data_IF_203138547899
#
_entry.id   IF_203138547899
#
_cell.length_a   1.000
_cell.length_b   1.000
_cell.length_c   1.000
_cell.angle_alpha   90.00
_cell.angle_beta   90.00
_cell.angle_gamma   90.00
#
_symmetry.space_group_name_H-M   'P 1'
#
loop_
_entity.id
_entity.type
_entity.pdbx_description
1 polymer ?
#
# COMPACT_ATOMS: atom_id res chain seq x y z
N UNK A 1 -7.70 12.73 6.91
CA UNK A 1 -8.06 11.71 5.83
C UNK A 1 -9.41 11.21 5.41
N UNK A 2 -10.21 11.52 4.43
CA UNK A 2 -11.70 11.55 4.73
C UNK A 2 -12.11 10.05 3.97
N UNK A 3 -12.84 9.37 4.86
CA UNK A 3 -13.40 8.26 4.16
C UNK A 3 -15.11 8.39 4.00
N UNK A 4 -15.41 7.82 2.81
CA UNK A 4 -16.64 8.16 2.70
C UNK A 4 -17.29 6.75 2.23
N UNK A 5 -18.30 6.62 3.51
CA UNK A 5 -18.98 5.50 2.86
C UNK A 5 -20.50 5.64 2.92
N UNK A 6 -20.99 4.76 2.17
CA UNK A 6 -22.40 4.92 2.00
C UNK A 6 -23.34 4.04 2.04
N UNK A 7 -24.28 3.54 2.91
CA UNK A 7 -25.38 2.32 2.82
C UNK A 7 -26.87 2.56 2.98
N UNK A 8 -27.33 1.81 1.40
CA UNK A 8 -28.76 2.14 1.42
C UNK A 8 -29.55 0.60 1.45
N UNK A 9 -30.49 0.75 2.01
CA UNK A 9 -31.44 -0.69 2.18
C UNK A 9 -32.50 -0.39 1.85
N UNK A 10 -33.70 -1.30 0.66
CA UNK A 10 -34.84 -0.91 0.78
C UNK A 10 -35.55 -2.37 0.47
N UNK A 11 -36.52 -2.42 1.87
CA UNK A 11 -37.36 -3.36 2.12
C UNK A 11 -39.08 -3.00 1.31
N UNK A 12 -39.81 -3.81 0.59
CA UNK A 12 -40.57 -3.90 0.26
C UNK A 12 -41.32 -5.19 0.19
N UNK A 13 -43.17 -5.39 0.26
CA UNK A 13 -43.74 -5.81 -0.10
C UNK A 13 -44.21 -5.68 -1.62
N UNK A 14 -44.10 -6.19 -2.62
CA UNK A 14 -44.26 -5.88 -3.71
C UNK A 14 -45.98 -6.39 -3.85
N UNK A 15 -46.05 -7.49 -3.77
CA UNK A 15 -47.47 -8.23 -3.39
C UNK A 15 -47.62 -9.01 -1.78
N UNK A 16 -48.73 -9.42 -1.44
CA UNK A 16 -49.07 -9.81 -0.43
C UNK A 16 -48.40 -11.11 -0.33
N UNK A 17 -47.51 -11.51 -1.76
CA UNK A 17 -46.89 -12.95 -2.03
C UNK A 17 -45.56 -12.51 -2.08
N UNK A 18 -45.14 -11.61 -2.69
CA UNK A 18 -43.84 -11.03 -2.40
C UNK A 18 -43.20 -10.07 -1.91
N UNK A 19 -42.02 -10.51 -1.24
CA UNK A 19 -40.83 -9.74 -0.54
C UNK A 19 -39.81 -9.80 -0.94
N UNK A 20 -39.16 -8.11 -1.24
CA UNK A 20 -38.00 -7.86 -1.43
C UNK A 20 -37.51 -7.42 -0.60
N UNK A 21 -36.24 -7.74 -0.40
CA UNK A 21 -34.76 -6.58 0.48
C UNK A 21 -33.80 -6.26 -0.74
N UNK A 22 -33.63 -5.66 -0.80
CA UNK A 22 -32.12 -4.97 -1.82
C UNK A 22 -31.09 -3.68 -0.79
N UNK A 23 -29.78 -4.06 -0.52
CA UNK A 23 -28.97 -3.65 0.27
C UNK A 23 -27.78 -3.50 -1.00
N UNK A 24 -27.39 -1.56 -0.47
CA UNK A 24 -26.13 -1.57 -1.41
C UNK A 24 -25.26 -0.76 -0.57
N UNK A 25 -24.03 -1.47 -0.83
CA UNK A 25 -23.01 -0.58 -0.23
C UNK A 25 -21.43 -0.20 -0.46
N UNK A 26 -21.18 0.90 -0.47
CA UNK A 26 -20.17 2.03 -1.02
C UNK A 26 -19.40 2.42 0.03
N UNK A 27 -17.76 1.72 -0.14
CA UNK A 27 -16.93 2.75 0.69
C UNK A 27 -16.16 3.02 -0.23
N UNK A 28 -15.21 4.11 0.43
CA UNK A 28 -13.78 4.68 -0.43
C UNK A 28 -13.27 4.96 1.10
N UNK A 29 -12.06 4.42 0.79
CA UNK A 29 -10.81 5.13 1.85
C UNK A 29 -9.89 5.59 1.18
N UNK A 30 -8.88 6.55 0.93
CA UNK A 30 -7.48 7.26 0.66
C UNK A 30 -6.80 7.39 1.77
N UNK A 31 -5.45 6.31 1.86
CA UNK A 31 -4.19 6.51 2.62
C UNK A 31 -3.22 7.33 1.87
N UNK A 32 -3.21 8.55 2.67
CA UNK A 32 -1.75 9.26 2.25
C UNK A 32 -0.96 9.49 3.07
N UNK A 33 0.57 8.65 3.46
CA UNK A 33 1.62 9.04 4.13
C UNK A 33 2.65 9.37 3.33
N UNK A 34 2.59 11.01 3.96
CA UNK A 34 3.89 11.57 3.11
C UNK A 34 5.34 12.05 3.77
N UNK A 35 6.46 12.46 3.18
CA UNK A 35 7.27 12.94 4.51
C UNK A 35 7.57 14.24 4.56
N UNK A 36 7.73 15.04 5.50
CA UNK A 36 7.75 16.07 6.09
C UNK A 36 8.80 16.72 4.78
N UNK A 37 9.74 16.45 4.27
CA UNK A 37 10.10 17.13 2.99
C UNK A 37 9.71 16.73 1.53
N UNK A 38 8.45 16.89 1.54
CA UNK A 38 7.81 16.63 0.28
C UNK A 38 7.95 17.74 -0.36
N UNK A 39 8.26 17.33 -2.04
CA UNK A 39 8.88 18.32 -3.08
C UNK A 39 9.86 19.13 -2.49
N UNK A 40 10.74 18.71 -1.74
CA UNK A 40 12.49 19.16 -1.92
C UNK A 40 12.69 17.70 -2.04
N UNK A 41 14.10 18.23 -2.88
CA UNK A 41 15.31 17.31 -3.69
C UNK A 41 16.77 17.33 -2.95
N UNK A 42 16.79 16.98 -1.60
CA UNK A 42 18.54 17.25 -0.94
C UNK A 42 19.03 15.98 -1.64
N UNK A 43 18.92 15.26 -2.29
CA UNK A 43 19.93 14.22 -3.03
C UNK A 43 20.42 15.07 -4.36
N UNK A 44 19.17 15.31 -4.90
CA UNK A 44 20.07 15.89 -6.14
C UNK A 44 20.34 17.06 -5.93
N UNK A 45 20.44 18.04 -5.01
CA UNK A 45 21.01 19.52 -4.64
C UNK A 45 22.14 18.74 -4.08
N UNK A 46 22.18 17.33 -3.10
CA UNK A 46 23.85 17.09 -3.08
C UNK A 46 24.61 16.35 -4.29
N UNK A 47 23.91 16.80 -5.43
CA UNK A 47 24.93 16.01 -7.17
C UNK A 47 24.84 14.67 -6.83
N UNK A 48 23.64 13.75 -6.10
CA UNK A 48 23.80 12.04 -5.59
C UNK A 48 22.68 11.82 -7.17
N UNK A 49 23.30 11.10 -8.59
CA UNK A 49 22.18 10.91 -9.40
C UNK A 49 21.25 9.92 -9.42
N UNK A 50 20.76 9.66 -9.78
CA UNK A 50 19.13 9.15 -9.74
C UNK A 50 18.05 9.15 -8.73
N UNK A 51 18.55 9.94 -8.03
CA UNK A 51 17.88 9.77 -6.81
C UNK A 51 16.76 11.43 -7.06
N UNK A 52 15.94 11.61 -6.41
CA UNK A 52 15.11 12.49 -6.23
C UNK A 52 14.51 12.94 -7.86
N UNK A 53 13.51 11.82 -8.45
CA UNK A 53 13.50 12.14 -9.61
C UNK A 53 12.27 12.98 -10.24
N UNK A 54 11.44 13.00 -9.14
CA UNK A 54 10.19 13.42 -9.47
C UNK A 54 9.51 14.42 -7.46
N UNK A 55 8.53 15.17 -7.66
CA UNK A 55 8.43 16.16 -6.73
C UNK A 55 7.26 15.13 -5.36
N UNK A 56 6.95 14.58 -5.88
CA UNK A 56 6.19 13.66 -5.09
C UNK A 56 6.05 12.65 -4.78
N UNK A 57 6.50 11.40 -5.45
CA UNK A 57 6.93 9.68 -5.42
C UNK A 57 8.12 10.01 -5.04
N UNK A 58 9.16 10.02 -5.31
CA UNK A 58 10.70 10.44 -5.56
C UNK A 58 11.39 11.30 -4.40
N UNK A 59 10.07 12.48 -4.04
CA UNK A 59 11.07 13.50 -3.10
C UNK A 59 11.73 13.17 -1.44
N UNK A 60 12.14 14.14 -0.75
CA UNK A 60 12.54 14.10 0.17
C UNK A 60 14.27 13.49 0.48
N UNK A 61 13.83 13.56 1.82
CA UNK A 61 15.75 13.27 2.18
C UNK A 61 15.40 11.20 1.96
N UNK A 62 16.44 10.91 1.05
CA UNK A 62 16.90 9.97 1.05
C UNK A 62 17.15 9.23 2.68
N UNK A 63 17.33 8.08 2.83
CA UNK A 63 18.37 7.08 4.24
C UNK A 63 19.73 6.76 3.80
N UNK A 64 20.68 7.29 4.82
CA UNK A 64 21.68 7.22 4.72
C UNK A 64 22.44 6.15 5.68
N UNK A 65 22.63 5.37 5.77
CA UNK A 65 22.84 3.89 6.99
C UNK A 65 24.73 4.28 6.84
N UNK A 66 24.98 4.55 7.32
CA UNK A 66 26.94 4.71 7.60
C UNK A 66 26.60 3.80 8.77
N UNK A 67 27.59 2.05 8.15
CA UNK A 67 27.61 1.28 9.15
C UNK A 67 29.12 1.32 9.87
N UNK A 68 29.49 0.91 10.81
CA UNK A 68 30.60 1.14 11.66
C UNK A 68 30.91 1.74 12.91
N UNK A 69 32.08 2.26 13.32
CA UNK A 69 31.54 2.78 14.84
C UNK A 69 32.22 4.57 14.45
N UNK A 70 31.58 5.35 14.41
CA UNK A 70 30.13 5.34 15.18
C UNK A 70 29.01 5.03 13.92
N UNK A 71 28.19 4.29 14.22
CA UNK A 71 27.08 4.43 13.33
C UNK A 71 25.73 5.14 13.49
N UNK A 72 25.89 5.66 11.91
CA UNK A 72 25.01 7.02 11.82
C UNK A 72 23.94 6.37 10.91
N UNK A 73 22.57 6.96 11.17
CA UNK A 73 21.53 6.85 10.75
C UNK A 73 20.67 7.98 9.72
N UNK A 74 20.57 8.45 9.02
CA UNK A 74 19.74 9.79 8.76
C UNK A 74 18.67 9.57 7.42
N UNK A 75 18.36 10.57 7.49
CA UNK A 75 16.92 10.26 6.42
C UNK A 75 15.73 9.82 6.88
N UNK A 76 14.48 9.07 6.05
CA UNK A 76 13.99 8.15 6.33
C UNK A 76 13.67 6.93 5.84
N UNK A 77 13.15 6.26 6.65
CA UNK A 77 13.26 4.84 6.72
C UNK A 77 12.04 4.12 7.33
N UNK A 78 11.76 2.81 7.35
CA UNK A 78 10.85 2.32 8.21
C UNK A 78 11.49 2.37 9.67
N UNK A 79 12.95 1.95 9.74
CA UNK A 79 13.45 1.96 11.62
C UNK A 79 13.89 3.26 11.43
N UNK A 80 14.22 4.38 10.64
CA UNK A 80 14.76 5.79 10.94
C UNK A 80 13.39 6.89 10.68
N UNK A 81 13.38 7.57 11.96
CA UNK A 81 12.25 8.76 11.17
C UNK A 81 10.62 7.90 10.87
N UNK A 82 10.45 7.16 10.92
CA UNK A 82 9.39 5.75 10.91
C UNK A 82 8.33 6.65 10.10
N UNK A 83 9.03 6.58 8.89
CA UNK A 83 8.27 7.28 7.38
C UNK A 83 9.33 6.50 6.16
N UNK A 84 8.35 4.99 5.83
CA UNK A 84 8.81 4.73 4.10
C UNK A 84 8.17 5.86 3.18
N UNK A 85 7.84 6.81 3.36
CA UNK A 85 7.02 7.53 2.29
C UNK A 85 7.72 7.76 0.78
N UNK A 86 6.55 7.85 -0.04
CA UNK A 86 5.29 8.17 0.02
C UNK A 86 4.23 7.04 0.09
N UNK A 87 3.42 6.55 0.94
CA UNK A 87 2.57 5.82 0.74
C UNK A 87 1.05 6.46 0.43
N UNK A 88 0.79 5.83 -1.30
CA UNK A 88 -0.30 6.41 -1.68
C UNK A 88 -1.33 5.46 -2.00
N UNK A 89 -2.69 5.23 -1.10
CA UNK A 89 -3.60 3.96 -1.19
C UNK A 89 -4.65 4.39 -1.34
N UNK A 90 -5.41 3.93 -2.44
CA UNK A 90 -6.89 4.26 -2.47
C UNK A 90 -7.90 3.04 -3.01
N UNK A 91 -8.49 2.62 -1.74
CA UNK A 91 -9.53 1.70 -2.65
C UNK A 91 -10.91 2.08 -2.50
N UNK A 92 -11.60 1.42 -3.42
CA UNK A 92 -12.99 1.22 -3.35
C UNK A 92 -14.07 0.31 -3.66
N UNK A 93 -15.21 -0.04 -2.62
CA UNK A 93 -15.71 -1.26 -2.49
C UNK A 93 -17.30 -0.66 -3.19
N UNK A 94 -17.81 -1.45 -3.73
CA UNK A 94 -19.22 -1.55 -4.17
C UNK A 94 -19.81 -2.91 -4.03
N UNK A 95 -20.58 -2.84 -3.10
CA UNK A 95 -21.80 -3.99 -2.85
C UNK A 95 -22.94 -4.28 -3.05
N UNK A 96 -23.74 -5.10 -3.58
CA UNK A 96 -25.13 -5.10 -4.03
C UNK A 96 -25.59 -6.20 -3.78
N UNK A 97 -26.30 -6.39 -2.38
CA UNK A 97 -27.69 -7.60 -2.35
C UNK A 97 -28.93 -7.42 -2.49
N UNK A 98 -29.27 -8.80 -2.96
CA UNK A 98 -30.91 -8.57 -2.92
C UNK A 98 -31.33 -10.31 -2.69
N UNK A 99 -32.43 -10.19 -2.01
CA UNK A 99 -32.91 -11.24 -1.04
C UNK A 99 -34.21 -10.85 -1.48
N UNK A 100 -34.96 -12.03 -2.14
CA UNK A 100 -36.36 -12.11 -2.56
C UNK A 100 -37.01 -13.09 -2.23
N UNK A 101 -37.87 -13.10 -1.59
CA UNK A 101 -39.25 -14.13 -1.00
C UNK A 101 -40.11 -13.86 -2.01
N UNK A 102 -40.48 -15.14 -2.23
CA UNK A 102 -42.51 -15.30 -3.15
C UNK A 102 -43.02 -16.77 -2.27
N UNK A 103 -43.75 -16.27 -2.13
CA UNK A 103 -44.69 -17.22 -1.77
C UNK A 103 -45.91 -17.77 -2.58
N UNK A 104 -46.24 -18.68 -3.01
CA UNK A 104 -47.43 -19.33 -3.70
C UNK A 104 -47.41 -20.94 -3.34
N UNK A 105 -48.96 -20.59 -2.53
CA UNK A 105 -50.21 -21.83 -2.13
C UNK A 105 -48.62 -21.67 -0.93
N UNK A 106 -49.35 -23.37 -0.28
CA UNK A 106 -48.03 -23.89 0.72
C UNK A 106 -46.38 -23.91 0.50
N UNK A 107 -46.22 -22.90 -0.67
CA UNK A 107 -44.86 -22.96 -0.97
C UNK A 107 -44.21 -21.80 -0.71
N UNK A 108 -42.80 -21.30 -0.45
CA UNK A 108 -41.72 -20.28 -0.38
C UNK A 108 -40.59 -20.88 -0.51
N UNK A 109 -40.37 -19.86 -1.95
CA UNK A 109 -39.64 -19.46 -2.55
C UNK A 109 -38.43 -18.36 -2.38
N UNK A 110 -37.22 -18.68 -1.91
CA UNK A 110 -35.91 -17.15 -1.50
C UNK A 110 -35.25 -17.49 -2.62
N UNK A 111 -35.08 -16.37 -3.03
CA UNK A 111 -33.62 -16.20 -3.62
C UNK A 111 -32.45 -14.96 -3.58
N UNK A 112 -31.30 -15.11 -3.48
CA UNK A 112 -30.42 -14.15 -2.76
C UNK A 112 -29.54 -13.94 -4.24
N UNK A 113 -28.85 -13.04 -3.88
CA UNK A 113 -27.41 -12.47 -4.72
C UNK A 113 -26.89 -11.66 -4.27
N UNK A 114 -25.64 -12.10 -4.03
CA UNK A 114 -24.61 -10.82 -3.35
C UNK A 114 -23.36 -10.28 -4.42
N UNK A 115 -23.17 -9.53 -4.61
CA UNK A 115 -22.38 -8.75 -5.89
C UNK A 115 -21.16 -8.23 -5.77
N UNK A 116 -20.11 -8.26 -5.72
CA UNK A 116 -18.97 -7.42 -4.71
C UNK A 116 -17.65 -6.52 -6.04
N UNK A 117 -18.07 -5.74 -6.24
CA UNK A 117 -16.55 -5.13 -6.92
C UNK A 117 -15.75 -4.00 -6.12
N UNK A 118 -14.26 -4.68 -5.93
CA UNK A 118 -13.42 -4.14 -5.51
C UNK A 118 -12.37 -3.37 -6.30
N UNK A 119 -11.77 -2.14 -6.51
CA UNK A 119 -10.81 -1.63 -6.94
C UNK A 119 -9.81 -1.20 -5.34
N UNK A 120 -8.51 -1.58 -5.72
CA UNK A 120 -7.08 -0.96 -4.87
C UNK A 120 -6.39 -0.21 -6.09
N UNK A 121 -6.10 0.68 -5.61
CA UNK A 121 -4.62 1.50 -6.10
C UNK A 121 -3.82 1.50 -5.27
N UNK A 122 -2.43 0.47 -5.03
CA UNK A 122 -1.43 0.87 -4.57
C UNK A 122 0.29 1.40 -4.64
N UNK A 123 0.48 1.71 -4.24
CA UNK A 123 1.60 2.37 -4.41
C UNK A 123 2.60 2.18 -3.14
N UNK A 124 3.16 0.90 -2.77
CA UNK A 124 4.00 0.25 -2.01
C UNK A 124 4.91 1.57 -1.36
N UNK A 125 5.19 1.15 -0.13
CA UNK A 125 6.14 1.53 0.58
C UNK A 125 7.31 0.70 1.38
N UNK A 126 7.40 -0.11 0.42
CA UNK A 126 8.69 -1.29 1.72
C UNK A 126 9.72 -0.66 1.48
N UNK A 127 10.44 0.28 0.66
CA UNK A 127 11.48 1.22 0.78
C UNK A 127 11.15 2.20 0.61
N UNK A 128 12.21 3.29 0.85
CA UNK A 128 12.00 4.96 0.74
C UNK A 128 12.19 5.06 -0.46
N UNK A 129 11.55 5.58 -1.42
CA UNK A 129 11.18 5.79 -2.56
C UNK A 129 12.47 7.12 -3.42
N UNK A 130 12.79 7.89 -1.88
CA UNK A 130 13.56 8.59 -2.64
C UNK A 130 15.18 8.24 -2.35
N UNK A 131 15.26 6.88 -1.64
CA UNK A 131 16.28 5.93 -1.92
C UNK A 131 16.73 5.65 -0.77
N UNK A 132 17.38 4.21 -0.45
CA UNK A 132 17.90 4.33 0.34
C UNK A 132 19.66 3.46 0.26
N UNK A 133 20.45 4.46 1.06
CA UNK A 133 21.94 4.05 0.83
C UNK A 133 22.70 3.70 1.94
N UNK A 134 23.76 2.34 1.91
CA UNK A 134 24.08 2.15 2.91
C UNK A 134 25.78 2.17 2.35
N UNK A 135 26.25 2.50 3.43
CA UNK A 135 27.67 2.76 3.51
C UNK A 135 28.79 1.67 4.54
N UNK A 136 29.08 0.57 4.24
CA UNK A 136 29.79 -0.43 5.08
C UNK A 136 31.28 -0.06 5.04
N UNK A 137 31.98 -0.26 6.01
CA UNK A 137 33.77 -0.86 6.23
C UNK A 137 33.88 -1.46 5.08
N UNK A 138 33.39 -2.40 4.32
CA UNK A 138 34.02 -3.27 3.06
C UNK A 138 34.59 -2.05 2.04
N UNK A 139 34.62 -0.83 1.82
CA UNK A 139 35.28 -0.32 1.23
C UNK A 139 36.95 0.29 1.27
N UNK A 140 36.53 0.57 2.39
CA UNK A 140 37.89 1.42 3.20
C UNK A 140 38.39 0.27 4.08
N UNK A 141 38.33 -0.65 4.49
CA UNK A 141 38.82 -1.71 5.14
C UNK A 141 39.94 -2.54 4.31
N UNK A 142 40.90 -3.24 5.68
CA UNK A 142 42.15 -4.13 5.14
C UNK A 142 41.40 -5.82 4.81
N UNK A 143 41.93 -5.58 3.15
CA UNK A 143 41.13 -7.76 3.28
C UNK A 143 42.53 -8.34 4.00
N UNK A 144 42.29 -8.90 4.72
CA UNK A 144 43.07 -9.79 5.27
C UNK A 144 43.21 -11.24 4.81
N UNK A 145 43.99 -12.11 5.32
CA UNK A 145 43.89 -13.36 4.31
C UNK A 145 42.37 -14.13 4.95
N UNK A 146 42.08 -14.90 3.92
CA UNK A 146 40.59 -15.51 3.92
C UNK A 146 39.59 -14.79 3.37
N UNK A 147 39.71 -13.53 2.83
CA UNK A 147 39.12 -12.41 2.45
C UNK A 147 38.41 -11.68 2.80
N UNK A 148 38.24 -11.54 4.32
CA UNK A 148 37.40 -10.78 5.50
C UNK A 148 37.78 -9.62 5.31
N UNK A 149 37.11 -7.92 5.24
CA UNK A 149 37.32 -6.99 5.59
C UNK A 149 37.60 -6.91 7.16
N UNK A 150 38.68 -6.30 7.62
CA UNK A 150 38.59 -5.35 8.56
C UNK A 150 39.51 -4.40 8.81
N UNK A 151 38.83 -3.07 9.73
CA UNK A 151 39.52 -2.09 9.68
C UNK A 151 38.76 -0.85 9.06
N UNK A 152 37.78 -1.04 8.35
CA UNK A 152 37.45 -0.25 7.70
C UNK A 152 36.16 0.69 8.14
N UNK A 153 35.95 1.96 7.86
CA UNK A 153 35.10 3.36 8.88
C UNK A 153 34.01 3.31 7.34
N UNK A 154 32.48 2.84 7.82
CA UNK A 154 31.76 3.29 6.66
C UNK A 154 32.11 4.52 6.72
N UNK A 155 31.94 5.36 7.69
CA UNK A 155 32.18 7.65 7.47
C UNK A 155 33.13 7.43 6.57
N UNK A 156 34.34 7.10 6.00
CA UNK A 156 35.27 7.22 5.16
C UNK A 156 34.60 7.08 3.92
N UNK A 157 33.83 5.36 4.17
CA UNK A 157 33.38 5.45 2.54
C UNK A 157 32.13 6.15 1.81
N UNK A 158 31.56 6.79 2.89
CA UNK A 158 30.38 8.06 2.99
C UNK A 158 31.10 8.97 2.37
N UNK A 159 32.23 9.45 3.00
CA UNK A 159 33.37 10.78 2.45
C UNK A 159 33.71 10.70 1.44
N UNK A 160 34.17 9.32 0.66
CA UNK A 160 34.71 8.68 -0.36
C UNK A 160 33.45 8.99 -1.56
N UNK A 161 32.23 9.22 -1.18
CA UNK A 161 30.77 8.69 -2.04
C UNK A 161 30.59 6.95 -2.41
N UNK A 162 30.97 6.59 -1.80
CA UNK A 162 31.46 4.64 -2.80
C UNK A 162 30.12 4.07 -1.87
N UNK A 163 29.26 4.09 -2.74
CA UNK A 163 28.14 2.90 -1.78
C UNK A 163 28.07 1.71 -1.54
N UNK A 164 27.83 1.31 -1.07
CA UNK A 164 28.18 0.10 -0.50
C UNK A 164 26.84 -1.16 -0.97
N UNK A 165 25.90 -0.53 -0.98
CA UNK A 165 24.64 -1.23 -0.81
C UNK A 165 23.32 0.04 -1.40
N UNK A 166 22.75 -0.16 -2.78
CA UNK A 166 21.62 0.49 -3.25
C UNK A 166 20.66 -0.47 -3.82
N UNK A 167 19.69 -0.91 -2.63
CA UNK A 167 18.44 -1.43 -2.69
C UNK A 167 18.05 -0.81 -3.80
N UNK A 168 17.80 -1.23 -4.89
CA UNK A 168 16.97 -0.76 -5.67
C UNK A 168 16.23 0.46 -6.36
N UNK A 169 16.55 1.80 -6.76
CA UNK A 169 15.19 2.78 -6.49
C UNK A 169 14.08 2.45 -7.40
N UNK A 170 13.90 1.37 -8.07
CA UNK A 170 12.80 0.70 -8.44
C UNK A 170 11.94 0.48 -7.77
N UNK A 171 11.19 1.70 -6.77
CA UNK A 171 9.75 1.67 -6.20
C UNK A 171 9.00 0.75 -7.11
N UNK A 172 8.12 -0.04 -6.66
CA UNK A 172 7.32 -0.88 -7.22
C UNK A 172 6.17 0.49 -8.65
N UNK A 173 5.81 -0.01 -9.73
CA UNK A 173 5.11 0.96 -10.55
C UNK A 173 3.55 0.69 -9.79
N UNK A 174 3.17 1.66 -9.36
CA UNK A 174 1.47 1.97 -8.63
C UNK A 174 0.78 0.57 -9.13
N UNK A 175 0.02 -0.36 -8.50
CA UNK A 175 -0.46 -1.48 -8.43
C UNK A 175 -1.82 -1.08 -8.50
N UNK A 176 -2.54 -1.32 -9.72
CA UNK A 176 -3.95 -1.00 -9.46
C UNK A 176 -4.38 -2.56 -10.08
N UNK A 177 -5.69 -3.01 -8.72
CA UNK A 177 -6.02 -4.99 -9.11
C UNK A 177 -7.63 -4.12 -8.65
N UNK A 178 -8.13 -5.61 -9.33
CA UNK A 178 -9.78 -4.98 -9.37
C UNK A 178 -10.24 -6.63 -9.10
N UNK A 179 -11.26 -6.89 -8.14
CA UNK A 179 -11.79 -7.75 -7.99
C UNK A 179 -13.09 -7.86 -7.97
N UNK A 180 -14.18 -8.78 -9.05
CA UNK A 180 -15.26 -9.53 -8.80
C UNK A 180 -15.63 -10.56 -7.93
N UNK A 181 -16.58 -10.79 -7.27
CA UNK A 181 -17.51 -11.60 -6.88
C UNK A 181 -18.69 -11.75 -6.65
N UNK A 182 -19.33 -12.74 -6.60
CA UNK A 182 -21.08 -13.07 -7.34
C UNK A 182 -20.78 -14.29 -6.27
N UNK A 183 -22.01 -14.19 -5.72
CA UNK A 183 -23.10 -15.42 -4.99
C UNK A 183 -24.78 -15.61 -5.09
N UNK A 184 -24.80 -16.47 -5.57
CA UNK A 184 -26.55 -17.05 -5.81
C UNK A 184 -26.70 -18.37 -5.19
N UNK A 185 -27.79 -17.65 -4.71
CA UNK A 185 -28.67 -18.53 -3.88
C UNK A 185 -30.06 -19.08 -4.26
N UNK A 186 -30.83 -20.09 -4.43
CA UNK A 186 -32.32 -20.50 -4.23
C UNK A 186 -32.26 -21.48 -3.04
N UNK A 187 -33.61 -21.22 -2.30
CA UNK A 187 -34.23 -22.36 -1.56
C UNK A 187 -35.45 -22.32 -1.77
N UNK A 188 -36.27 -23.62 -1.77
CA UNK A 188 -37.39 -23.54 -1.23
C UNK A 188 -37.82 -24.78 -0.09
N UNK A 189 -39.00 -23.60 0.73
CA UNK A 189 -39.37 -24.38 1.49
C UNK A 189 -40.79 -24.99 1.43
N UNK A 190 -41.61 -26.45 1.92
CA UNK A 190 -43.08 -26.56 1.86
C UNK A 190 -43.54 -25.63 3.32
N UNK A 191 -44.72 -25.20 3.37
CA UNK A 191 -45.53 -24.55 4.15
C UNK A 191 -46.25 -25.77 5.31
N UNK A 192 -46.53 -25.32 6.13
CA UNK A 192 -46.60 -26.00 7.41
C UNK A 192 -48.27 -26.50 6.83
#
# INVERSE_FOLDING_TARGET
>A
MINRSLAVGYNRTLSPTLLTEIRFGYMRYRVNVLPNGLGTSPAKDAGIPNLNKDDFYTSGMPYFNITGDPGIRLGYALGVNQCNCPLAQREQQYQFVNNTTKIVGNHSYKFGADIRYALQLRVPSDNHRSGELTFANGYTGEVVQGGAVQKGLGLASFLLGDVTDLPGTSAPAPTRKSGKSACFGMARTPGA
#
